data_IF_417643185686
#
_entry.id   IF_417643185686
#
_cell.length_a   1.000
_cell.length_b   1.000
_cell.length_c   1.000
_cell.angle_alpha   90.00
_cell.angle_beta   90.00
_cell.angle_gamma   90.00
#
_symmetry.space_group_name_H-M   'P 1'
#
loop_
_entity.id
_entity.type
_entity.pdbx_description
1 polymer ?
#
# COMPACT_ATOMS: atom_id res chain seq x y z
N UNK A 1 15.71 6.30 16.17
CA UNK A 1 15.25 6.27 15.05
C UNK A 1 15.54 7.77 14.41
N UNK A 2 16.25 7.96 13.20
CA UNK A 2 15.67 9.38 12.51
C UNK A 2 14.56 9.29 11.80
N UNK A 3 14.51 10.78 11.82
CA UNK A 3 12.99 11.23 11.01
C UNK A 3 13.44 10.42 9.49
N UNK A 4 14.24 10.25 8.88
CA UNK A 4 14.48 9.54 7.78
C UNK A 4 13.99 8.30 7.70
N UNK A 5 14.07 7.47 8.60
CA UNK A 5 13.53 6.39 8.91
C UNK A 5 12.26 6.32 8.80
N UNK A 6 11.79 7.24 9.72
CA UNK A 6 10.54 6.92 10.07
C UNK A 6 9.44 7.47 8.44
N UNK A 7 9.79 8.39 7.71
CA UNK A 7 9.65 9.01 6.79
C UNK A 7 9.47 7.68 5.72
N UNK A 8 10.43 6.92 5.12
CA UNK A 8 10.40 6.04 4.60
C UNK A 8 9.73 4.70 5.12
N UNK A 9 9.50 4.45 6.48
CA UNK A 9 8.40 3.65 6.93
C UNK A 9 7.16 4.01 6.28
N UNK A 10 7.21 5.07 6.44
CA UNK A 10 5.42 5.28 6.50
C UNK A 10 5.46 5.14 4.71
N UNK A 11 6.20 5.08 4.21
CA UNK A 11 5.91 5.28 2.45
C UNK A 11 5.55 4.06 2.33
N UNK A 12 6.70 2.98 2.48
CA UNK A 12 6.41 1.61 2.67
C UNK A 12 5.00 1.19 2.97
N UNK A 13 4.70 1.72 4.23
CA UNK A 13 3.74 1.00 4.67
C UNK A 13 2.35 1.54 3.70
N UNK A 14 2.52 2.79 3.28
CA UNK A 14 0.66 3.44 2.15
C UNK A 14 1.46 2.43 0.80
N UNK A 15 2.76 2.31 0.46
CA UNK A 15 2.52 1.75 -1.01
C UNK A 15 2.21 0.21 -0.91
N UNK A 16 2.73 -0.13 0.09
CA UNK A 16 1.89 -1.76 0.61
C UNK A 16 0.24 -1.45 0.00
N UNK A 17 -0.31 -0.77 1.41
CA UNK A 17 -1.48 -0.30 1.23
C UNK A 17 -2.03 -0.23 -0.07
N UNK A 18 -1.70 0.98 -0.89
CA UNK A 18 -2.11 1.14 -1.78
C UNK A 18 -2.34 -0.28 -3.19
N UNK A 19 -1.29 -1.29 -2.78
CA UNK A 19 -0.82 -2.35 -4.08
C UNK A 19 -2.06 -3.16 -3.10
N UNK A 20 -2.17 -3.37 -2.05
CA UNK A 20 -3.12 -4.58 -1.74
C UNK A 20 -4.80 -4.11 -2.04
N UNK A 21 -4.97 -2.45 -1.72
CA UNK A 21 -6.58 -2.14 -2.50
C UNK A 21 -6.60 -2.36 -3.92
N UNK A 22 -5.54 -2.09 -4.48
CA UNK A 22 -5.87 -2.27 -6.04
C UNK A 22 -5.99 -3.40 -6.51
N UNK A 23 -5.10 -4.33 -5.72
CA UNK A 23 -5.48 -5.43 -6.41
C UNK A 23 -7.12 -6.87 -5.56
N UNK A 24 -7.40 -6.01 -4.61
CA UNK A 24 -8.76 -6.26 -4.22
C UNK A 24 -10.03 -5.47 -4.71
N UNK A 25 -9.26 -4.51 -5.45
CA UNK A 25 -10.45 -3.63 -5.95
C UNK A 25 -10.56 -3.93 -7.63
N UNK A 26 -9.85 -4.56 -8.42
CA UNK A 26 -9.40 -5.41 -9.44
C UNK A 26 -9.69 -6.98 -9.30
N UNK A 27 -9.81 -7.70 -8.48
CA UNK A 27 -10.51 -8.81 -8.35
C UNK A 27 -11.67 -8.62 -7.99
N UNK A 28 -12.11 -7.65 -7.12
CA UNK A 28 -13.74 -7.47 -7.21
C UNK A 28 -13.97 -7.20 -8.91
N UNK A 29 -13.89 -6.43 -9.38
CA UNK A 29 -14.44 -6.29 -10.91
C UNK A 29 -14.45 -7.51 -11.86
N UNK A 30 -13.20 -8.51 -11.30
CA UNK A 30 -12.79 -9.83 -12.46
C UNK A 30 -14.40 -10.73 -11.89
N UNK A 31 -14.96 -10.19 -10.66
CA UNK A 31 -15.82 -11.38 -10.02
C UNK A 31 -16.88 -11.61 -10.29
N UNK A 32 -17.20 -9.79 -10.93
CA UNK A 32 -17.96 -9.46 -11.60
C UNK A 32 -18.32 -9.77 -12.97
#
# INVERSE_FOLDING_TARGET
>A
MSRESMVQLLGVVVAIATVFVTVLAVAHLFSI
#
